data_IF_927485382215
#
_entry.id   IF_927485382215
#
_cell.length_a   1.000
_cell.length_b   1.000
_cell.length_c   1.000
_cell.angle_alpha   90.00
_cell.angle_beta   90.00
_cell.angle_gamma   90.00
#
_symmetry.space_group_name_H-M   'P 1'
#
loop_
_entity.id
_entity.type
_entity.pdbx_description
1 polymer ?
#
# COMPACT_ATOMS: atom_id res chain seq x y z
N UNK A 1 12.80 11.22 -0.30
CA UNK A 1 13.78 11.14 0.99
C UNK A 1 13.32 12.00 2.28
N UNK A 2 12.89 13.67 2.08
CA UNK A 2 13.03 14.32 2.85
C UNK A 2 11.78 13.70 4.08
N UNK A 3 10.65 13.47 3.70
CA UNK A 3 9.49 13.02 4.39
C UNK A 3 10.34 11.52 5.25
N UNK A 4 11.11 10.50 4.65
CA UNK A 4 11.38 9.85 5.34
C UNK A 4 12.40 10.10 6.12
N UNK A 5 13.38 10.87 6.26
CA UNK A 5 14.62 11.96 7.09
C UNK A 5 13.32 12.55 8.12
N UNK A 6 12.20 13.25 7.72
CA UNK A 6 11.74 14.39 8.40
C UNK A 6 11.01 13.14 9.49
N UNK A 7 10.10 11.91 9.53
CA UNK A 7 9.41 10.43 10.13
C UNK A 7 10.66 10.04 11.03
N UNK A 8 11.82 9.86 10.51
CA UNK A 8 13.06 9.08 11.53
C UNK A 8 13.52 10.54 12.30
N UNK A 9 13.58 11.39 12.22
CA UNK A 9 13.71 13.00 13.22
C UNK A 9 12.83 12.87 14.37
N UNK A 10 11.75 12.92 13.78
CA UNK A 10 10.41 12.91 14.73
C UNK A 10 10.28 11.55 15.65
N UNK A 11 10.81 10.20 15.38
CA UNK A 11 11.29 9.03 15.96
C UNK A 11 12.31 9.43 16.98
N UNK A 12 13.57 10.03 16.66
CA UNK A 12 14.37 10.24 17.08
C UNK A 12 14.23 11.36 18.56
N UNK A 13 13.19 12.57 18.21
CA UNK A 13 13.32 13.26 19.20
C UNK A 13 12.13 12.78 20.22
N UNK A 14 11.43 12.18 20.03
CA UNK A 14 10.38 11.31 20.45
C UNK A 14 11.35 10.38 21.83
N UNK A 15 12.59 10.13 21.51
CA UNK A 15 13.71 8.89 22.30
C UNK A 15 14.41 10.09 22.73
N UNK A 16 14.05 11.81 22.46
CA UNK A 16 15.01 12.64 23.02
C UNK A 16 16.68 12.88 22.97
N UNK A 17 16.38 12.60 21.58
CA UNK A 17 17.80 12.35 20.85
C UNK A 17 18.00 13.97 20.15
N UNK A 18 18.82 14.41 20.55
CA UNK A 18 19.28 15.99 19.44
C UNK A 18 19.54 15.16 18.42
N UNK A 19 19.49 16.09 17.09
CA UNK A 19 20.30 15.82 15.51
C UNK A 19 21.97 15.20 15.77
N UNK A 20 22.55 15.84 16.75
CA UNK A 20 23.81 15.33 17.00
C UNK A 20 24.10 14.06 17.96
N UNK A 21 22.93 13.52 18.47
CA UNK A 21 23.40 12.55 19.35
C UNK A 21 22.60 11.54 18.71
N UNK A 22 21.75 11.50 17.63
CA UNK A 22 20.86 11.13 16.84
C UNK A 22 21.92 10.33 15.66
N UNK A 23 22.83 11.58 14.97
CA UNK A 23 23.79 11.26 13.80
C UNK A 23 24.87 10.31 15.00
N UNK A 24 25.52 10.52 16.08
CA UNK A 24 26.17 9.60 16.37
C UNK A 24 25.83 8.42 17.29
N UNK A 25 24.60 8.16 17.42
CA UNK A 25 23.93 6.44 17.37
C UNK A 25 24.00 5.88 16.66
N UNK A 26 23.99 6.61 15.03
CA UNK A 26 24.00 5.96 14.16
C UNK A 26 25.25 5.60 13.47
N UNK A 27 26.39 6.11 13.94
CA UNK A 27 27.59 6.02 14.00
C UNK A 27 28.49 7.37 12.63
N UNK A 28 27.50 8.34 12.41
CA UNK A 28 27.55 9.34 11.65
C UNK A 28 28.28 10.23 12.34
N UNK A 29 29.30 11.25 11.58
CA UNK A 29 29.77 12.25 11.72
C UNK A 29 28.45 13.27 11.58
N UNK A 30 28.49 14.19 12.78
CA UNK A 30 26.90 15.24 12.79
C UNK A 30 26.84 16.22 11.46
N UNK A 31 27.75 16.55 10.72
CA UNK A 31 28.23 17.26 9.32
C UNK A 31 27.38 16.35 8.18
N UNK A 32 27.52 15.18 8.41
CA UNK A 32 26.78 14.17 7.23
C UNK A 32 25.16 14.73 7.44
N UNK A 33 25.02 14.18 8.86
CA UNK A 33 23.29 14.66 9.14
C UNK A 33 23.02 16.48 8.60
N UNK A 34 23.63 17.59 8.80
CA UNK A 34 23.25 18.86 8.52
C UNK A 34 23.28 18.61 6.73
N UNK A 35 24.49 17.45 6.10
CA UNK A 35 24.43 18.02 4.68
C UNK A 35 23.47 17.02 3.93
N UNK A 36 23.05 15.59 4.67
CA UNK A 36 21.85 15.31 4.39
C UNK A 36 20.58 15.55 4.30
N UNK A 37 20.36 16.84 4.85
CA UNK A 37 19.25 17.84 5.00
C UNK A 37 19.20 18.72 3.51
N UNK A 38 20.55 18.90 3.19
CA UNK A 38 20.40 20.37 2.04
C UNK A 38 21.16 19.27 1.21
N UNK A 39 21.49 18.17 0.59
CA UNK A 39 21.37 17.20 0.08
C UNK A 39 19.97 16.18 -0.61
N UNK A 40 19.75 15.89 -1.87
CA UNK A 40 18.11 15.13 -1.71
C UNK A 40 18.69 13.65 -2.09
N UNK A 41 19.90 13.67 -1.88
CA UNK A 41 20.83 11.95 -2.48
C UNK A 41 21.35 11.61 -1.12
N UNK A 42 21.31 10.19 -0.64
CA UNK A 42 22.66 9.78 0.55
C UNK A 42 22.70 8.23 -0.40
N UNK A 43 23.18 7.68 0.69
CA UNK A 43 23.71 6.26 0.35
C UNK A 43 22.57 5.57 1.11
N UNK A 44 22.19 4.03 0.91
CA UNK A 44 21.11 3.77 1.49
C UNK A 44 21.78 2.81 2.81
N UNK A 45 22.78 2.73 2.93
CA UNK A 45 23.43 2.39 4.12
C UNK A 45 23.64 3.30 5.17
N UNK A 46 23.64 4.81 4.80
CA UNK A 46 23.48 5.70 5.64
C UNK A 46 21.44 6.17 6.23
N UNK A 47 20.84 5.63 5.51
CA UNK A 47 19.54 5.98 5.71
C UNK A 47 18.85 4.10 6.72
N UNK A 48 19.87 3.41 6.13
CA UNK A 48 19.37 2.32 7.44
C UNK A 48 20.09 2.36 8.34
N UNK A 49 20.93 2.94 8.76
CA UNK A 49 21.79 2.97 9.98
C UNK A 49 21.31 4.20 11.00
N UNK A 50 20.63 5.09 10.42
CA UNK A 50 19.67 6.08 10.93
C UNK A 50 18.45 5.71 11.80
N UNK A 51 17.66 5.26 10.87
CA UNK A 51 16.62 4.41 11.31
C UNK A 51 16.61 2.84 12.14
N UNK A 52 18.04 2.53 12.49
CA UNK A 52 18.46 1.47 13.14
C UNK A 52 18.70 2.58 14.70
N UNK A 53 19.26 3.39 14.63
CA UNK A 53 19.60 4.55 15.83
C UNK A 53 18.48 4.33 16.61
N UNK A 54 17.48 4.16 16.08
CA UNK A 54 15.78 5.08 16.67
C UNK A 54 14.76 3.67 16.52
N UNK A 55 15.49 2.68 16.07
CA UNK A 55 14.53 1.09 16.31
C UNK A 55 13.91 0.72 15.35
N UNK A 56 14.27 1.45 14.28
CA UNK A 56 13.02 1.83 12.72
C UNK A 56 13.46 0.84 12.04
N UNK A 57 12.86 0.75 10.87
CA UNK A 57 13.57 -0.37 9.76
C UNK A 57 12.79 0.55 8.35
N UNK A 58 14.06 0.36 7.67
CA UNK A 58 13.67 0.72 6.03
C UNK A 58 13.27 -0.04 5.36
N UNK A 59 12.30 -0.18 4.54
CA UNK A 59 12.01 -0.87 3.60
C UNK A 59 11.96 -0.59 1.91
N UNK A 60 12.67 -0.81 1.23
CA UNK A 60 12.36 -0.52 -0.18
C UNK A 60 10.98 -1.22 -0.77
N UNK A 61 10.02 -0.57 -1.02
CA UNK A 61 8.82 -1.23 -2.04
C UNK A 61 9.12 -1.28 -3.10
N UNK A 62 9.15 -1.84 -4.24
CA UNK A 62 9.10 -1.72 -5.39
C UNK A 62 7.51 -1.35 -5.81
N UNK A 63 6.36 -1.92 -5.22
CA UNK A 63 5.06 -1.32 -5.47
C UNK A 63 5.29 -0.12 -4.81
N UNK A 64 4.82 1.44 -5.41
CA UNK A 64 4.44 2.37 -5.24
C UNK A 64 3.20 2.54 -4.34
N UNK A 65 2.89 2.68 -2.89
CA UNK A 65 2.04 2.74 -2.01
C UNK A 65 0.46 3.62 -3.03
N UNK A 66 -0.43 2.90 -3.36
CA UNK A 66 -1.46 3.83 -3.58
C UNK A 66 -1.41 4.94 -2.75
N UNK A 67 -1.36 5.90 -3.22
CA UNK A 67 -1.92 6.83 -2.16
C UNK A 67 -3.34 7.18 -1.81
N UNK A 68 -3.75 7.63 -0.09
CA UNK A 68 -5.47 7.60 -0.05
C UNK A 68 -5.92 8.38 0.01
N UNK A 69 -7.04 8.20 -0.27
CA UNK A 69 -8.37 9.06 0.22
C UNK A 69 -8.19 9.61 1.38
N UNK A 70 -8.66 11.13 2.15
CA UNK A 70 -8.45 11.23 3.12
C UNK A 70 -9.26 10.45 4.50
N UNK A 71 -10.34 9.82 4.02
CA UNK A 71 -10.94 8.49 5.04
C UNK A 71 -10.54 7.29 4.87
N UNK A 72 -9.12 6.67 4.09
CA UNK A 72 -8.05 6.05 4.07
C UNK A 72 -8.52 4.69 3.39
N UNK A 73 -10.22 4.80 3.46
CA UNK A 73 -10.64 3.60 2.75
C UNK A 73 -10.34 3.07 1.10
N UNK A 74 -9.83 4.17 0.78
CA UNK A 74 -9.87 3.97 -0.91
C UNK A 74 -8.17 4.65 -1.26
N UNK A 75 -7.84 4.08 -2.35
CA UNK A 75 -6.82 4.48 -3.18
C UNK A 75 -7.31 5.48 -3.47
N UNK A 76 -6.33 7.05 -3.43
CA UNK A 76 -7.05 8.28 -4.01
C UNK A 76 -6.88 8.73 -5.15
N UNK A 77 -6.23 7.52 -6.78
CA UNK A 77 -6.33 7.23 -7.67
C UNK A 77 -5.90 5.91 -8.09
N UNK A 78 -6.44 5.36 -9.10
CA UNK A 78 -5.61 4.47 -9.65
C UNK A 78 -5.20 4.21 -10.79
N UNK A 79 -3.74 4.48 -11.23
CA UNK A 79 -3.40 5.09 -12.48
C UNK A 79 -3.49 3.59 -13.40
N UNK A 80 -2.59 3.41 -14.59
CA UNK A 80 -2.65 2.27 -15.34
C UNK A 80 -1.50 1.41 -14.45
N UNK A 81 -0.79 1.45 -14.04
CA UNK A 81 0.34 0.76 -13.79
C UNK A 81 -0.21 -0.02 -12.30
N UNK A 82 -1.14 0.59 -11.66
CA UNK A 82 -1.67 -0.08 -10.32
C UNK A 82 -3.18 -0.65 -10.81
N UNK A 83 -3.76 0.05 -12.05
CA UNK A 83 -4.84 -0.96 -12.46
C UNK A 83 -4.26 -2.45 -13.30
N UNK A 84 -2.98 -2.48 -13.71
CA UNK A 84 -2.32 -3.34 -14.22
C UNK A 84 -1.97 -4.62 -12.92
N UNK A 85 -1.69 -4.14 -12.09
CA UNK A 85 -1.25 -4.33 -10.86
C UNK A 85 -2.50 -5.26 -10.26
N UNK A 86 -3.49 -5.01 -9.98
CA UNK A 86 -5.20 -5.35 -9.75
C UNK A 86 -5.90 -6.45 -10.47
N UNK A 87 -5.28 -5.76 -12.12
CA UNK A 87 -5.85 -7.16 -13.05
C UNK A 87 -4.71 -8.08 -12.97
N UNK A 88 -3.71 -7.99 -12.42
CA UNK A 88 -2.32 -9.04 -12.61
C UNK A 88 -3.32 -10.14 -11.38
N UNK A 89 -3.22 -9.33 -10.14
CA UNK A 89 -3.63 -10.22 -8.77
C UNK A 89 -5.20 -10.76 -9.00
N UNK A 90 -6.35 -10.07 -9.85
CA UNK A 90 -7.64 -10.80 -9.83
C UNK A 90 -7.34 -12.04 -10.51
N UNK A 91 -6.23 -11.92 -11.91
CA UNK A 91 -5.88 -13.26 -12.87
C UNK A 91 -5.67 -14.04 -12.37
N UNK A 92 -4.65 -14.22 -10.92
CA UNK A 92 -3.76 -14.79 -10.49
C UNK A 92 -4.66 -16.15 -10.11
N UNK A 93 -6.04 -15.55 -9.53
CA UNK A 93 -6.94 -16.27 -8.69
C UNK A 93 -6.78 -16.64 -6.96
N UNK A 94 -5.80 -15.69 -7.11
CA UNK A 94 -5.17 -15.81 -5.18
C UNK A 94 -6.47 -15.53 -4.60
N UNK A 95 -6.70 -16.34 -3.03
CA UNK A 95 -7.51 -16.22 -1.99
C UNK A 95 -6.84 -15.30 -0.90
N UNK A 96 -5.10 -15.19 -0.63
CA UNK A 96 -5.19 -14.99 0.33
C UNK A 96 -5.05 -13.60 0.75
N UNK A 97 -5.88 -13.34 1.86
CA UNK A 97 -5.55 -11.89 2.18
C UNK A 97 -4.33 -11.18 2.57
N UNK A 98 -3.49 -11.93 3.10
CA UNK A 98 -2.12 -10.77 3.33
C UNK A 98 -1.92 -10.69 1.62
N UNK A 99 -2.16 -11.08 0.66
CA UNK A 99 -1.28 -10.82 -0.54
C UNK A 99 -1.98 -9.69 -0.82
N UNK A 100 -3.50 -9.66 -1.01
CA UNK A 100 -4.73 -8.52 -1.00
C UNK A 100 -4.37 -7.43 -0.08
N UNK A 101 -4.07 -7.51 1.23
CA UNK A 101 -4.13 -6.32 1.97
C UNK A 101 -2.88 -5.72 1.45
N UNK A 102 -1.22 -6.36 0.80
CA UNK A 102 -0.48 -5.49 0.62
C UNK A 102 -1.16 -4.58 -1.18
N UNK A 103 -1.90 -5.46 -2.07
CA UNK A 103 -1.65 -4.51 -2.94
C UNK A 103 -2.94 -3.35 -2.96
N UNK A 104 -3.64 -3.07 -1.53
CA UNK A 104 -4.27 -2.17 -1.24
C UNK A 104 -5.20 -2.03 -0.34
N UNK A 105 -5.89 -0.52 0.06
CA UNK A 105 -6.87 -0.33 1.48
C UNK A 105 -7.87 -1.68 1.95
N UNK A 106 -7.96 -1.92 2.72
CA UNK A 106 -8.91 -3.57 3.14
C UNK A 106 -9.89 -3.47 2.91
N UNK A 107 -10.70 -2.00 2.58
CA UNK A 107 -12.51 -1.63 2.67
C UNK A 107 -12.08 -2.01 1.11
N UNK A 108 -11.46 -1.10 -0.16
CA UNK A 108 -11.10 -1.32 -1.49
C UNK A 108 -11.18 -2.69 -1.76
N UNK A 109 -10.14 -3.24 -1.37
CA UNK A 109 -9.99 -4.73 -1.65
C UNK A 109 -11.16 -5.65 -1.28
N UNK A 110 -11.46 -5.49 -0.44
CA UNK A 110 -13.18 -6.44 -0.05
C UNK A 110 -14.32 -6.17 -1.30
N UNK A 111 -14.09 -4.88 -1.55
CA UNK A 111 -15.01 -4.62 -2.23
C UNK A 111 -14.62 -4.90 -4.15
N UNK A 112 -13.24 -4.95 -4.11
CA UNK A 112 -13.20 -5.65 -5.29
C UNK A 112 -13.57 -6.77 -5.29
N UNK A 113 -13.29 -7.89 -4.22
CA UNK A 113 -13.19 -9.19 -3.84
C UNK A 113 -15.14 -9.55 -4.41
N UNK A 114 -15.60 -9.00 -3.83
CA UNK A 114 -17.32 -8.90 -3.87
C UNK A 114 -17.83 -8.60 -5.28
N UNK A 115 -17.33 -7.64 -6.32
CA UNK A 115 -17.21 -7.50 -7.17
C UNK A 115 -16.39 -8.62 -8.14
N UNK A 116 -15.64 -9.07 -8.09
CA UNK A 116 -15.37 -10.53 -8.38
C UNK A 116 -16.15 -12.43 -8.11
N UNK A 117 -16.38 -12.15 -6.86
CA UNK A 117 -17.71 -13.18 -6.33
C UNK A 117 -19.12 -13.00 -7.47
N UNK A 118 -19.00 -11.67 -7.71
CA UNK A 118 -20.25 -11.32 -9.08
C UNK A 118 -20.23 -11.96 -10.44
N UNK A 119 -18.85 -12.19 -10.84
CA UNK A 119 -18.23 -12.69 -12.02
C UNK A 119 -17.90 -14.42 -12.62
N UNK A 120 -19.01 -14.68 -13.63
CA UNK A 120 -18.75 -15.60 -14.04
C UNK A 120 -17.40 -16.23 -14.64
N UNK A 121 -17.13 -17.09 -13.66
CA UNK A 121 -15.41 -17.85 -13.41
C UNK A 121 -14.48 -17.90 -12.45
N UNK A 122 -15.84 -17.14 -11.32
CA UNK A 122 -14.82 -16.88 -9.80
C UNK A 122 -15.59 -17.81 -8.93
N UNK A 123 -15.16 -18.15 -8.26
CA UNK A 123 -15.77 -18.91 -6.98
C UNK A 123 -15.99 -17.81 -6.21
N UNK A 124 -17.50 -17.78 -5.90
CA UNK A 124 -18.17 -16.62 -5.33
C UNK A 124 -18.05 -17.01 -3.76
N UNK A 125 -17.97 -17.81 -3.73
CA UNK A 125 -18.17 -18.71 -1.55
C UNK A 125 -16.58 -17.93 -1.53
N UNK A 126 -15.46 -17.84 -2.47
CA UNK A 126 -14.06 -17.91 -1.69
C UNK A 126 -13.96 -16.20 -1.50
N UNK A 127 -14.44 -15.61 -2.87
CA UNK A 127 -14.02 -14.39 -2.71
C UNK A 127 -15.32 -13.77 -2.14
N UNK A 128 -16.42 -14.06 -1.38
CA UNK A 128 -17.10 -13.19 -0.29
C UNK A 128 -16.59 -13.18 1.01
N UNK A 129 -16.00 -14.61 1.40
CA UNK A 129 -14.92 -14.80 2.13
C UNK A 129 -13.77 -14.31 2.86
N UNK A 130 -13.18 -14.13 1.52
CA UNK A 130 -11.70 -13.02 1.52
C UNK A 130 -12.25 -11.86 1.69
N UNK A 131 -13.91 -11.62 1.12
CA UNK A 131 -13.72 -9.82 0.99
C UNK A 131 -14.10 -9.73 2.98
N UNK A 132 -15.06 -10.63 3.91
CA UNK A 132 -15.04 -10.68 5.22
C UNK A 132 -13.91 -10.70 5.70
N UNK A 133 -12.96 -11.27 5.66
CA UNK A 133 -11.08 -11.33 5.63
C UNK A 133 -10.66 -9.94 5.57
N UNK A 134 -10.91 -9.47 4.50
CA UNK A 134 -10.41 -8.12 4.54
C UNK A 134 -10.97 -6.94 5.00
N UNK A 135 -12.29 -6.75 5.26
CA UNK A 135 -12.75 -6.00 5.74
C UNK A 135 -14.39 -6.77 6.11
N UNK A 136 -14.61 -6.61 7.40
CA UNK A 136 -15.64 -7.44 7.90
C UNK A 136 -17.33 -6.58 7.87
N UNK A 137 -18.20 -7.12 7.14
CA UNK A 137 -19.40 -6.79 7.02
C UNK A 137 -19.78 -6.08 5.36
N UNK A 138 -18.15 -6.44 4.77
CA UNK A 138 -18.11 -5.80 2.87
C UNK A 138 -18.85 -6.73 2.64
N UNK A 139 -19.15 -7.54 2.56
CA UNK A 139 -20.07 -8.84 1.44
C UNK A 139 -21.86 -8.41 1.50
N UNK A 140 -21.65 -7.24 2.41
CA UNK A 140 -23.23 -6.30 2.78
C UNK A 140 -23.82 -5.91 1.28
N UNK A 141 -24.76 -5.83 0.96
CA UNK A 141 -25.19 -5.29 -0.29
C UNK A 141 -25.16 -3.53 -0.20
N UNK A 142 -25.46 -3.43 1.16
CA UNK A 142 -25.63 -1.81 1.06
C UNK A 142 -24.32 -1.17 0.99
N UNK A 143 -23.34 -1.74 1.88
CA UNK A 143 -21.53 -1.85 1.64
C UNK A 143 -21.09 -1.71 0.28
N UNK A 144 -21.78 -2.62 -0.39
CA UNK A 144 -21.00 -2.99 -1.74
C UNK A 144 -21.18 -1.71 -2.67
N UNK A 145 -22.67 -1.17 -2.44
CA UNK A 145 -23.36 -0.28 -3.33
C UNK A 145 -22.50 0.81 -2.79
N UNK A 146 -22.29 1.20 -1.80
CA UNK A 146 -21.22 2.37 -1.24
C UNK A 146 -20.12 2.31 -1.72
N UNK A 147 -19.40 1.05 -1.81
CA UNK A 147 -18.09 0.63 -2.43
C UNK A 147 -18.02 1.32 -4.20
N UNK A 148 -19.29 0.34 -4.73
CA UNK A 148 -19.48 1.06 -6.64
C UNK A 148 -19.45 2.67 -6.17
N UNK A 149 -19.98 3.20 -5.75
CA UNK A 149 -20.48 4.87 -5.51
C UNK A 149 -19.72 5.87 -5.42
N UNK A 150 -18.32 4.65 -4.46
CA UNK A 150 -16.93 5.60 -4.17
C UNK A 150 -15.54 5.21 -4.67
N UNK A 151 -15.74 3.81 -5.25
CA UNK A 151 -14.71 3.27 -5.73
C UNK A 151 -14.01 3.83 -7.41
N UNK A 152 -12.77 4.42 -6.97
CA UNK A 152 -12.11 4.68 -8.24
C UNK A 152 -11.86 3.94 -9.31
N UNK A 153 -12.21 2.94 -9.02
CA UNK A 153 -12.14 1.40 -10.16
C UNK A 153 -13.66 1.42 -10.60
N UNK A 154 -13.63 1.44 -12.03
CA UNK A 154 -14.55 1.28 -12.93
C UNK A 154 -15.31 -0.19 -13.44
N UNK A 155 -16.40 -0.86 -13.00
CA UNK A 155 -16.70 -2.01 -13.16
C UNK A 155 -16.84 -2.13 -14.69
N UNK A 156 -17.20 -1.52 -15.41
CA UNK A 156 -17.61 -1.63 -16.77
C UNK A 156 -16.20 -1.71 -17.62
N UNK A 157 -15.23 -0.97 -17.37
CA UNK A 157 -13.91 -0.75 -17.98
C UNK A 157 -12.98 -2.17 -17.41
N UNK A 158 -12.78 -2.67 -16.06
CA UNK A 158 -12.06 -3.40 -15.14
C UNK A 158 -12.36 -4.73 -15.25
N UNK A 159 -13.77 -5.30 -15.62
CA UNK A 159 -14.08 -6.64 -15.65
C UNK A 159 -13.90 -6.89 -17.43
N UNK A 160 -14.22 -6.22 -18.73
CA UNK A 160 -13.66 -6.67 -19.99
C UNK A 160 -12.10 -6.92 -19.55
N UNK A 161 -11.09 -5.85 -19.13
CA UNK A 161 -9.75 -5.87 -19.25
C UNK A 161 -9.01 -6.86 -18.59
N UNK A 162 -9.97 -7.61 -17.14
CA UNK A 162 -9.53 -8.63 -16.80
C UNK A 162 -9.63 -10.15 -17.16
N UNK A 163 -11.02 -10.09 -18.56
CA UNK A 163 -11.41 -11.24 -18.95
C UNK A 163 -10.49 -11.55 -20.18
N UNK A 164 -10.01 -10.07 -20.43
CA UNK A 164 -8.70 -9.92 -21.62
C UNK A 164 -7.69 -10.82 -21.23
N UNK A 165 -7.01 -10.38 -20.30
CA UNK A 165 -5.89 -10.83 -19.32
C UNK A 165 -6.12 -12.53 -19.14
N UNK A 166 -7.22 -12.72 -18.53
CA UNK A 166 -7.14 -14.56 -18.41
C UNK A 166 -7.42 -15.59 -19.22
N UNK A 167 -7.34 -14.51 -20.46
CA UNK A 167 -7.58 -15.43 -21.96
C UNK A 167 -5.73 -15.34 -22.37
N UNK A 168 -4.81 -14.77 -21.99
CA UNK A 168 -3.77 -14.70 -22.42
C UNK A 168 -2.75 -15.10 -21.78
N UNK A 169 -3.29 -15.64 -20.51
CA UNK A 169 -2.15 -16.31 -19.86
C UNK A 169 -3.01 -17.74 -19.51
#
# INVERSE_FOLDING_TARGET
MESVLSALRAAARRQGLSDASWAAAAGLRKETLSRLRDRRTCEFATLKALARAVGATVMVSTEAPMGLSPDGHFPAAVDRDGEARLLDLCASGTVDPAVWRRAGPPFFMAGLAVMLAGVRGFDRGRYLALAERLHPGASAPEVFALWLARSPLRPSRFLPMLRARRRAG
#
